data_IF_542776450946
#
_entry.id   IF_542776450946
#
_cell.length_a   1.000
_cell.length_b   1.000
_cell.length_c   1.000
_cell.angle_alpha   90.00
_cell.angle_beta   90.00
_cell.angle_gamma   90.00
#
_symmetry.space_group_name_H-M   'P 1'
#
loop_
_entity.id
_entity.type
_entity.pdbx_description
1 polymer ?
#
# COMPACT_ATOMS: atom_id res chain seq x y z
N UNK A 1 -17.92 -6.08 -23.34
CA UNK A 1 -16.77 -6.04 -24.01
C UNK A 1 -17.09 -4.48 -23.74
N UNK A 2 -17.53 -3.45 -23.40
CA UNK A 2 -17.25 -2.30 -22.94
C UNK A 2 -16.90 -1.95 -21.27
N UNK A 3 -17.40 -2.84 -20.22
CA UNK A 3 -17.15 -2.78 -19.20
C UNK A 3 -15.70 -3.17 -18.80
N UNK A 4 -15.43 -4.35 -19.11
CA UNK A 4 -14.38 -5.12 -19.07
C UNK A 4 -13.01 -4.58 -19.74
N UNK A 5 -13.63 -3.52 -20.81
CA UNK A 5 -12.29 -2.83 -21.29
C UNK A 5 -11.97 -1.24 -20.65
N UNK A 6 -13.15 -1.01 -19.90
CA UNK A 6 -12.73 -0.20 -18.76
C UNK A 6 -12.25 -0.56 -17.46
N UNK A 7 -12.12 -1.80 -17.47
CA UNK A 7 -11.41 -2.35 -16.03
C UNK A 7 -10.26 -2.30 -16.49
N UNK A 8 -9.62 -2.82 -17.75
CA UNK A 8 -8.34 -3.10 -18.24
C UNK A 8 -7.31 -1.89 -18.16
N UNK A 9 -7.88 -0.59 -18.57
CA UNK A 9 -8.15 1.01 -18.75
C UNK A 9 -7.61 1.37 -17.09
N UNK A 10 -8.70 1.40 -15.97
CA UNK A 10 -8.20 0.72 -14.48
C UNK A 10 -7.37 0.80 -14.09
N UNK A 11 -7.39 -0.99 -14.81
CA UNK A 11 -5.89 -1.26 -14.08
C UNK A 11 -4.61 -0.81 -14.70
N UNK A 12 -4.45 -0.40 -15.89
CA UNK A 12 -3.52 0.14 -16.23
C UNK A 12 -3.06 1.49 -15.32
N UNK A 13 -3.59 2.28 -15.57
CA UNK A 13 -3.73 3.48 -14.90
C UNK A 13 -3.73 3.44 -13.67
N UNK A 14 -4.32 2.43 -12.57
CA UNK A 14 -3.75 2.16 -11.25
C UNK A 14 -2.53 1.29 -10.94
N UNK A 15 -2.00 0.64 -12.15
CA UNK A 15 -0.44 0.25 -11.80
C UNK A 15 0.34 1.78 -12.25
N UNK A 16 0.51 2.38 -12.81
CA UNK A 16 1.35 3.33 -13.50
C UNK A 16 1.15 4.33 -11.88
N UNK A 17 0.18 4.55 -10.83
CA UNK A 17 0.11 5.33 -10.38
C UNK A 17 0.70 4.71 -8.97
N UNK A 18 0.65 3.49 -8.88
CA UNK A 18 1.73 2.54 -7.70
C UNK A 18 3.08 2.35 -7.42
N UNK A 19 3.00 2.23 -9.14
CA UNK A 19 4.44 2.39 -9.08
C UNK A 19 5.55 3.76 -8.98
N UNK A 20 4.74 4.24 -9.29
CA UNK A 20 5.09 6.53 -8.82
C UNK A 20 5.46 6.28 -7.30
N UNK A 21 4.21 5.67 -6.64
CA UNK A 21 4.41 5.43 -5.14
C UNK A 21 5.83 4.71 -4.67
N UNK A 22 5.83 3.63 -4.93
CA UNK A 22 6.79 2.08 -4.87
C UNK A 22 8.06 3.02 -5.20
N UNK A 23 7.92 4.08 -6.42
CA UNK A 23 9.28 4.47 -6.47
C UNK A 23 9.67 5.63 -5.57
N UNK A 24 9.02 6.57 -5.14
CA UNK A 24 8.77 7.68 -4.19
C UNK A 24 9.03 6.62 -2.75
N UNK A 25 8.32 6.04 -2.48
CA UNK A 25 8.67 5.21 -0.65
C UNK A 25 9.76 4.72 -0.55
N UNK A 26 10.68 3.90 -1.75
CA UNK A 26 11.82 3.72 -2.11
C UNK A 26 13.03 4.78 -1.88
N UNK A 27 12.80 5.82 -2.95
CA UNK A 27 13.64 7.39 -2.52
C UNK A 27 13.62 7.50 -1.10
N UNK A 28 12.46 7.47 -0.59
CA UNK A 28 12.91 8.18 0.88
C UNK A 28 13.63 7.09 1.64
N UNK A 29 13.40 5.59 1.85
CA UNK A 29 14.15 4.74 2.73
C UNK A 29 15.37 5.02 2.09
N UNK A 30 15.82 4.61 1.00
CA UNK A 30 17.18 4.81 0.14
C UNK A 30 17.92 6.81 0.78
N UNK A 31 17.49 7.16 0.72
CA UNK A 31 17.78 9.02 1.05
C UNK A 31 17.97 9.35 2.54
N UNK A 32 17.40 8.42 3.17
CA UNK A 32 17.26 8.20 4.44
C UNK A 32 18.14 6.87 4.98
N UNK A 33 19.30 7.47 6.28
CA UNK A 33 20.34 6.14 6.64
C UNK A 33 18.84 5.58 7.97
N UNK A 34 17.62 5.33 7.52
CA UNK A 34 16.20 4.63 7.93
C UNK A 34 16.97 2.79 8.03
N UNK A 35 18.00 2.41 7.57
CA UNK A 35 18.31 1.27 8.16
C UNK A 35 18.23 0.92 9.75
N UNK A 36 18.51 2.30 10.43
CA UNK A 36 18.28 2.06 11.95
C UNK A 36 16.99 2.45 12.39
N UNK A 37 15.98 1.78 13.31
CA UNK A 37 14.96 2.62 13.75
C UNK A 37 14.91 4.18 14.39
N UNK A 38 14.13 4.65 13.83
CA UNK A 38 13.51 6.28 13.90
C UNK A 38 13.65 6.19 15.52
N UNK A 39 14.60 7.28 16.09
CA UNK A 39 14.18 7.55 17.72
C UNK A 39 13.24 8.96 17.97
N UNK A 40 13.09 8.44 19.01
CA UNK A 40 11.93 10.14 19.29
C UNK A 40 12.86 11.46 19.86
N UNK A 41 14.37 11.20 19.76
CA UNK A 41 15.03 12.77 19.62
C UNK A 41 15.18 13.02 18.29
N UNK A 42 14.97 12.26 17.55
CA UNK A 42 15.53 12.69 16.12
C UNK A 42 14.77 13.37 15.33
N UNK A 43 12.83 13.05 16.30
CA UNK A 43 11.77 13.73 16.02
C UNK A 43 11.50 14.56 16.44
N UNK A 44 12.19 14.63 17.76
CA UNK A 44 11.90 16.05 19.05
C UNK A 44 12.94 17.11 18.66
N UNK A 45 13.82 16.69 18.09
CA UNK A 45 14.82 17.83 17.71
C UNK A 45 14.74 18.58 15.89
N UNK A 46 13.38 18.09 15.77
CA UNK A 46 13.14 18.75 14.59
C UNK A 46 14.37 19.24 13.87
N UNK A 47 15.12 18.30 13.34
CA UNK A 47 15.42 18.20 12.26
C UNK A 47 14.46 18.11 11.30
N UNK A 48 13.89 19.13 10.66
CA UNK A 48 12.76 19.38 9.71
C UNK A 48 12.95 18.17 8.16
N UNK A 49 13.82 17.72 8.07
CA UNK A 49 14.29 17.25 6.86
C UNK A 49 13.59 15.84 7.46
N UNK A 50 13.88 15.10 8.80
CA UNK A 50 13.46 13.67 9.21
C UNK A 50 11.86 13.49 8.62
N UNK A 51 11.16 14.63 9.94
CA UNK A 51 9.79 14.60 9.68
C UNK A 51 9.28 14.85 8.35
N UNK A 52 9.72 15.98 7.80
CA UNK A 52 8.76 16.02 6.35
C UNK A 52 9.45 14.79 5.53
N UNK A 53 10.21 13.90 5.83
CA UNK A 53 10.18 12.54 5.20
C UNK A 53 9.75 11.08 5.57
N UNK A 54 9.10 11.26 6.96
CA UNK A 54 8.69 10.35 7.31
C UNK A 54 7.16 10.72 7.12
N UNK A 55 6.39 11.90 6.88
CA UNK A 55 5.17 12.31 6.42
C UNK A 55 5.08 11.98 4.59
N UNK A 56 5.98 11.95 4.04
CA UNK A 56 6.28 11.88 2.93
C UNK A 56 5.97 10.19 2.68
N UNK A 57 6.83 9.47 3.58
CA UNK A 57 6.90 8.04 3.86
C UNK A 57 5.20 7.82 3.97
N UNK A 58 4.40 8.17 4.63
CA UNK A 58 3.52 7.68 5.56
C UNK A 58 2.10 8.24 4.28
N UNK A 59 2.48 9.05 3.67
CA UNK A 59 1.19 9.74 2.75
C UNK A 59 1.58 8.78 1.60
N UNK A 60 2.96 8.50 0.95
CA UNK A 60 2.84 7.42 -0.32
C UNK A 60 2.35 5.76 0.30
N UNK A 61 2.50 5.29 1.32
CA UNK A 61 2.10 4.04 1.55
C UNK A 61 0.57 4.24 1.63
N UNK A 62 -0.25 5.58 1.92
CA UNK A 62 -1.31 5.45 2.33
C UNK A 62 -2.09 5.50 1.05
N UNK A 63 -1.45 6.17 -0.12
CA UNK A 63 -1.75 6.54 -1.28
C UNK A 63 -1.78 4.98 -1.92
N UNK A 64 -0.61 4.23 -1.91
CA UNK A 64 -0.17 3.14 -2.56
C UNK A 64 -1.33 1.79 -1.83
N UNK A 65 -1.65 2.04 -0.73
CA UNK A 65 -2.81 1.00 -0.32
C UNK A 65 -4.14 1.43 -1.08
N UNK A 66 -4.64 2.95 -0.60
CA UNK A 66 -5.80 3.32 -1.45
C UNK A 66 -5.91 2.81 -2.70
N UNK A 67 -4.81 3.09 -3.87
CA UNK A 67 -4.86 2.68 -5.36
C UNK A 67 -5.04 1.34 -5.44
N UNK A 68 -4.61 0.91 -4.40
CA UNK A 68 -4.45 -0.88 -4.91
C UNK A 68 -6.25 -1.35 -4.55
N UNK A 69 -6.90 -0.86 -3.23
CA UNK A 69 -8.22 -1.31 -2.80
C UNK A 69 -8.78 -0.56 -3.22
N UNK A 70 -8.92 0.41 -3.93
CA UNK A 70 -10.48 1.03 -4.50
C UNK A 70 -10.32 0.78 -5.94
N UNK A 71 -9.17 0.76 -6.64
CA UNK A 71 -8.91 0.77 -8.31
C UNK A 71 -8.43 -1.05 -8.84
N UNK A 72 -6.93 -0.74 -8.11
CA UNK A 72 -6.57 -2.16 -8.82
C UNK A 72 -7.61 -3.48 -8.35
N UNK A 73 -7.49 -3.86 -7.14
CA UNK A 73 -7.97 -5.21 -6.87
C UNK A 73 -10.00 -5.38 -7.59
N UNK A 74 -10.23 -4.09 -7.23
CA UNK A 74 -11.99 -4.45 -7.83
C UNK A 74 -11.67 -4.77 -9.16
N UNK A 75 -10.65 -3.86 -10.17
CA UNK A 75 -10.98 -4.34 -11.48
C UNK A 75 -10.25 -5.36 -11.77
N UNK A 76 -9.18 -6.39 -11.16
CA UNK A 76 -8.86 -7.15 -11.51
C UNK A 76 -9.71 -8.50 -11.00
N UNK A 77 -10.28 -8.27 -9.70
CA UNK A 77 -11.94 -9.16 -9.50
C UNK A 77 -13.00 -8.86 -10.82
N UNK A 78 -12.98 -7.79 -11.40
CA UNK A 78 -14.10 -7.61 -12.33
C UNK A 78 -13.37 -8.19 -13.55
N UNK A 79 -12.68 -8.82 -14.28
CA UNK A 79 -12.15 -9.31 -15.51
C UNK A 79 -11.74 -10.46 -15.03
N UNK A 80 -11.72 -10.92 -13.68
CA UNK A 80 -11.52 -12.31 -13.58
C UNK A 80 -12.41 -13.80 -13.33
N UNK A 81 -13.89 -12.50 -12.69
CA UNK A 81 -15.23 -13.49 -12.52
C UNK A 81 -15.92 -12.95 -13.47
N UNK A 82 -15.94 -12.17 -14.61
CA UNK A 82 -16.80 -11.60 -15.37
C UNK A 82 -17.97 -11.43 -15.11
N UNK A 83 -18.16 -10.71 -13.88
CA UNK A 83 -19.15 -10.06 -13.35
C UNK A 83 -18.80 -8.83 -12.07
N UNK A 84 -19.82 -7.87 -12.31
CA UNK A 84 -19.57 -7.05 -11.25
C UNK A 84 -20.48 -6.84 -9.86
N UNK A 85 -20.53 -8.07 -9.85
CA UNK A 85 -21.43 -7.71 -8.44
C UNK A 85 -20.92 -7.14 -7.27
N UNK A 86 -21.68 -6.25 -7.11
CA UNK A 86 -21.13 -5.50 -5.64
C UNK A 86 -21.08 -6.82 -4.61
N UNK A 87 -19.90 -6.70 -4.27
CA UNK A 87 -19.68 -7.76 -2.95
C UNK A 87 -18.72 -6.92 -2.00
N UNK A 88 -18.99 -7.62 -0.60
CA UNK A 88 -17.57 -6.97 0.48
C UNK A 88 -16.43 -6.82 -0.29
N UNK A 89 -15.48 -5.68 0.47
CA UNK A 89 -14.03 -5.58 -0.76
C UNK A 89 -13.04 -6.87 0.19
N UNK A 90 -13.76 -7.38 1.32
CA UNK A 90 -12.92 -8.64 2.09
C UNK A 90 -13.25 -10.31 1.10
N UNK A 91 -14.55 -9.78 0.59
CA UNK A 91 -14.63 -11.51 -0.27
C UNK A 91 -14.13 -11.18 -1.67
N UNK A 92 -13.82 -9.78 -1.73
CA UNK A 92 -13.07 -9.89 -3.29
C UNK A 92 -11.87 -10.08 -3.16
N UNK A 93 -10.90 -9.65 -2.16
CA UNK A 93 -9.77 -10.15 -1.37
C UNK A 93 -8.93 -12.02 -1.17
N UNK A 94 -10.34 -12.15 -0.32
CA UNK A 94 -10.45 -14.11 -0.26
C UNK A 94 -10.43 -14.20 -1.72
N UNK A 95 -11.14 -13.94 -2.18
CA UNK A 95 -11.73 -14.66 -4.14
C UNK A 95 -10.12 -14.57 -4.66
N UNK A 96 -9.79 -13.67 -4.68
CA UNK A 96 -7.91 -13.16 -5.29
C UNK A 96 -6.98 -13.63 -4.57
N UNK A 97 -7.13 -14.16 -3.66
CA UNK A 97 -6.09 -14.91 -2.67
C UNK A 97 -6.15 -16.42 -3.69
N UNK A 98 -7.70 -16.98 -3.49
CA UNK A 98 -7.40 -18.40 -4.13
C UNK A 98 -7.18 -18.19 -5.67
N UNK A 99 -7.61 -17.45 -6.26
CA UNK A 99 -6.88 -17.02 -7.89
C UNK A 99 -5.63 -16.87 -8.13
N UNK A 100 -4.83 -16.99 -6.54
CA UNK A 100 -3.58 -16.35 -6.57
C UNK A 100 -3.00 -14.87 -7.35
N UNK A 101 -3.61 -14.32 -7.29
CA UNK A 101 -3.63 -12.62 -7.76
C UNK A 101 -2.83 -12.01 -5.82
N UNK A 102 -3.27 -12.28 -5.11
CA UNK A 102 -3.31 -11.80 -3.67
C UNK A 102 -2.56 -13.31 -2.77
N UNK A 103 -1.40 -12.93 -2.24
CA UNK A 103 -0.77 -14.19 -1.30
C UNK A 103 -1.03 -14.18 -0.33
N UNK A 104 -1.24 -13.18 0.21
CA UNK A 104 -1.75 -13.15 1.53
C UNK A 104 -3.05 -12.50 2.19
N UNK A 105 -4.39 -12.33 2.08
CA UNK A 105 -5.42 -11.31 3.08
C UNK A 105 -5.26 -11.01 4.64
N UNK A 106 -4.20 -11.71 5.08
CA UNK A 106 -4.39 -11.29 6.30
C UNK A 106 -3.41 -10.11 6.32
N UNK A 107 -1.95 -10.58 5.27
CA UNK A 107 -0.92 -9.03 5.08
C UNK A 107 -2.00 -7.66 4.51
N UNK A 108 -2.55 -7.69 3.99
CA UNK A 108 -3.87 -6.63 3.93
C UNK A 108 -4.13 -6.14 5.09
N UNK A 109 -4.60 -7.21 5.91
CA UNK A 109 -5.35 -6.57 6.84
C UNK A 109 -4.57 -6.20 8.22
N UNK A 110 -3.23 -6.51 8.02
CA UNK A 110 -1.81 -5.59 8.60
C UNK A 110 -1.59 -4.46 8.65
N UNK A 111 -1.71 -4.60 7.03
CA UNK A 111 -1.61 -3.11 6.75
C UNK A 111 -2.69 -1.82 6.46
N UNK A 112 -3.87 -2.52 6.69
CA UNK A 112 -4.82 -1.77 6.85
C UNK A 112 -5.00 -1.42 8.30
N UNK A 113 -4.84 -1.95 9.32
CA UNK A 113 -4.57 -1.77 10.52
C UNK A 113 -3.43 -0.57 11.00
N UNK A 114 -2.21 -1.04 10.31
CA UNK A 114 -1.30 0.08 10.90
C UNK A 114 -1.24 1.15 10.21
N UNK A 115 -1.85 1.66 8.87
CA UNK A 115 -2.68 3.00 8.54
C UNK A 115 -3.50 3.48 9.41
N UNK A 116 -4.44 2.49 10.14
CA UNK A 116 -5.49 3.32 11.18
C UNK A 116 -4.67 3.71 12.16
N UNK A 117 -3.57 3.07 12.59
CA UNK A 117 -2.77 3.44 13.68
C UNK A 117 -2.45 4.95 13.72
N UNK A 118 -1.54 5.04 12.10
CA UNK A 118 -0.87 5.84 11.85
C UNK A 118 -1.78 7.69 11.97
N UNK A 119 -2.93 7.09 11.55
CA UNK A 119 -3.66 8.26 11.15
C UNK A 119 -4.52 9.07 12.95
N UNK A 120 -4.70 7.88 13.87
CA UNK A 120 -5.24 8.23 15.17
C UNK A 120 -3.78 8.61 16.13
N UNK A 121 -2.62 8.25 16.07
CA UNK A 121 -1.68 8.33 17.27
C UNK A 121 -1.13 9.75 16.80
N UNK A 122 -1.35 10.38 15.78
CA UNK A 122 -0.71 11.90 15.77
C UNK A 122 -1.47 12.78 16.27
N UNK A 123 -1.01 13.61 17.08
CA UNK A 123 -0.02 13.80 18.28
C UNK A 123 0.32 13.75 19.32
N UNK A 124 -0.38 12.69 19.98
CA UNK A 124 -1.09 12.62 21.41
C UNK A 124 0.04 11.84 22.04
N UNK A 125 0.85 10.95 21.30
CA UNK A 125 2.02 10.31 21.77
C UNK A 125 3.03 9.84 21.00
N UNK A 126 4.01 10.51 21.09
CA UNK A 126 5.38 10.30 20.44
C UNK A 126 5.98 9.96 20.25
N UNK A 127 5.89 8.63 21.19
CA UNK A 127 6.71 7.06 21.45
C UNK A 127 5.79 6.10 20.83
N UNK A 128 4.20 6.46 20.75
CA UNK A 128 3.41 4.95 20.33
C UNK A 128 3.83 5.86 18.19
N UNK A 129 3.82 6.75 18.11
CA UNK A 129 3.99 7.16 16.69
C UNK A 129 5.32 6.38 16.12
N UNK A 130 6.25 6.88 17.23
CA UNK A 130 7.88 5.97 16.32
C UNK A 130 7.79 4.77 16.69
N UNK A 131 6.84 4.15 17.13
CA UNK A 131 7.04 3.00 17.40
C UNK A 131 6.23 2.19 15.93
N UNK A 132 5.16 2.76 15.61
CA UNK A 132 4.52 2.51 14.46
C UNK A 132 4.92 2.80 13.07
N UNK A 133 5.59 4.12 13.11
CA UNK A 133 6.49 4.38 11.93
C UNK A 133 7.60 3.10 11.67
N UNK A 134 8.74 3.04 12.50
CA UNK A 134 9.49 1.84 12.49
C UNK A 134 8.82 0.70 12.47
N UNK A 135 7.67 -0.18 12.59
CA UNK A 135 6.85 -0.72 12.33
C UNK A 135 6.81 -0.59 10.65
N UNK A 136 6.16 0.45 10.01
CA UNK A 136 5.88 0.72 8.66
C UNK A 136 7.02 0.25 7.67
N UNK A 137 8.24 1.17 8.45
CA UNK A 137 9.73 0.72 7.53
C UNK A 137 10.07 -0.70 7.25
N UNK A 138 9.60 -1.15 8.64
CA UNK A 138 10.49 -2.75 8.30
C UNK A 138 9.52 -3.72 7.72
N UNK A 139 8.11 -3.10 7.83
CA UNK A 139 7.20 -4.00 6.87
C UNK A 139 6.51 -3.65 4.98
N UNK A 140 7.29 -2.04 5.13
CA UNK A 140 6.86 -1.77 3.82
C UNK A 140 7.14 -2.45 2.94
N UNK A 141 8.29 -3.52 2.53
CA UNK A 141 8.44 -3.93 1.26
C UNK A 141 7.52 -5.13 1.03
N UNK A 142 6.80 -5.42 2.32
CA UNK A 142 5.39 -7.05 1.96
C UNK A 142 4.51 -6.37 1.41
N UNK A 143 3.85 -5.01 1.26
CA UNK A 143 3.21 -3.92 0.72
C UNK A 143 3.35 -3.86 -0.65
N UNK A 144 4.53 -3.65 -1.05
CA UNK A 144 5.33 -3.65 -1.98
C UNK A 144 5.41 -4.80 -3.01
N UNK A 145 5.51 -6.13 -2.29
CA UNK A 145 5.75 -7.51 -2.90
C UNK A 145 4.06 -7.46 -3.58
N UNK A 146 3.37 -7.27 -2.21
CA UNK A 146 1.71 -7.48 -2.56
C UNK A 146 1.46 -6.77 -3.74
N UNK A 147 1.75 -5.68 -4.19
CA UNK A 147 1.29 -5.26 -5.54
C UNK A 147 2.36 -5.62 -6.41
N UNK A 148 3.37 -5.73 -6.22
CA UNK A 148 4.00 -6.16 -7.58
C UNK A 148 3.83 -7.89 -8.04
N UNK A 149 2.98 -8.79 -7.06
CA UNK A 149 2.34 -10.15 -7.29
C UNK A 149 1.43 -10.10 -7.88
N UNK A 150 0.21 -9.03 -7.66
CA UNK A 150 -1.11 -8.33 -8.35
C UNK A 150 -0.56 -8.10 -9.81
N UNK A 151 0.59 -7.19 -9.86
CA UNK A 151 1.08 -6.63 -11.44
C UNK A 151 1.19 -7.32 -12.31
N UNK A 152 1.95 -8.37 -11.75
CA UNK A 152 2.91 -9.77 -12.54
C UNK A 152 2.16 -10.34 -13.20
N UNK A 153 0.57 -11.12 -12.27
CA UNK A 153 -0.11 -11.64 -12.27
C UNK A 153 -1.23 -11.11 -13.42
N UNK A 154 -1.50 -9.78 -13.29
CA UNK A 154 -1.92 -9.08 -14.59
C UNK A 154 -1.29 -8.81 -16.40
N UNK A 155 -0.41 -8.93 -15.99
CA UNK A 155 1.10 -8.56 -16.81
C UNK A 155 1.11 -10.44 -17.53
N UNK A 156 1.41 -11.35 -16.91
CA UNK A 156 1.26 -12.52 -17.65
C UNK A 156 0.00 -13.21 -18.06
N UNK A 157 -0.90 -12.91 -17.71
CA UNK A 157 -2.39 -13.01 -18.64
C UNK A 157 -2.80 -11.96 -19.67
N UNK A 158 -2.16 -11.00 -19.99
CA UNK A 158 -2.15 -9.88 -21.38
C UNK A 158 -1.10 -10.18 -22.33
#
# INVERSE_FOLDING_TARGET
MEKIDSAEITIQSSIQECDSHVNRIRKVLNNINIHKPVLEKEIKNDENDIVAKIDQLIYRFTKLQDSMGTRLYPSLYTILEGNNKIIPFLDILNRLEKLGVITSVSDWQFFRNLRNNLAHDYPDSLGKTVETINLLISEIEKLIDMFNHAKNYYIERS
#
